data_IF_462632867646
#
_entry.id   IF_462632867646
#
_cell.length_a   1.000
_cell.length_b   1.000
_cell.length_c   1.000
_cell.angle_alpha   90.00
_cell.angle_beta   90.00
_cell.angle_gamma   90.00
#
_symmetry.space_group_name_H-M   'P 1'
#
loop_
_entity.id
_entity.type
_entity.pdbx_description
1 polymer ?
#
# COMPACT_ATOMS: atom_id res chain seq x y z
N UNK A 1 9.07 -71.47 -28.31
CA UNK A 1 9.51 -72.57 -27.08
C UNK A 1 9.97 -71.93 -25.38
N UNK A 2 9.37 -72.23 -24.41
CA UNK A 2 8.77 -73.11 -23.56
C UNK A 2 9.15 -73.12 -22.33
N UNK A 3 7.95 -72.38 -21.60
CA UNK A 3 8.40 -72.44 -19.87
C UNK A 3 8.77 -73.84 -19.56
N UNK A 4 9.34 -73.98 -18.51
CA UNK A 4 9.66 -73.98 -17.32
C UNK A 4 10.00 -73.13 -16.00
N UNK A 5 9.51 -72.81 -15.08
CA UNK A 5 9.67 -73.60 -13.68
C UNK A 5 11.07 -73.19 -12.98
N UNK A 6 10.63 -72.18 -12.34
CA UNK A 6 11.00 -72.70 -10.76
C UNK A 6 10.30 -71.64 -9.48
N UNK A 7 10.03 -72.48 -8.82
CA UNK A 7 9.08 -72.09 -7.37
C UNK A 7 10.28 -71.53 -6.47
N UNK A 8 9.57 -70.79 -5.84
CA UNK A 8 10.03 -70.41 -4.31
C UNK A 8 8.56 -69.70 -3.42
N UNK A 9 8.46 -70.61 -2.98
CA UNK A 9 7.20 -69.89 -2.05
C UNK A 9 8.12 -69.43 -0.73
N UNK A 10 7.24 -68.42 -0.08
CA UNK A 10 7.51 -67.81 1.47
C UNK A 10 6.08 -67.05 1.87
N UNK A 11 5.68 -67.48 2.48
CA UNK A 11 4.13 -66.99 3.00
C UNK A 11 4.83 -66.42 4.05
N UNK A 12 4.53 -65.07 4.05
CA UNK A 12 4.68 -63.98 4.91
C UNK A 12 3.39 -63.36 5.53
N UNK A 13 2.79 -63.96 6.55
CA UNK A 13 1.48 -62.96 7.19
C UNK A 13 1.78 -61.32 7.09
N UNK A 14 1.42 -60.39 6.62
CA UNK A 14 1.30 -59.38 6.84
C UNK A 14 0.12 -59.13 7.54
N UNK A 15 0.25 -58.80 9.25
CA UNK A 15 -0.55 -58.51 10.08
C UNK A 15 -0.84 -56.90 9.32
N UNK A 16 -1.57 -56.42 8.84
CA UNK A 16 -1.99 -55.19 8.39
C UNK A 16 -2.22 -54.03 9.33
N UNK A 17 -1.34 -53.24 9.99
CA UNK A 17 -2.13 -52.28 10.62
C UNK A 17 -2.36 -50.97 9.26
N UNK A 18 -3.69 -51.19 9.85
CA UNK A 18 -4.19 -49.73 9.06
C UNK A 18 -3.77 -48.56 9.90
N UNK A 19 -3.25 -47.89 9.77
CA UNK A 19 -2.91 -46.48 10.21
C UNK A 19 -3.73 -45.74 9.44
N UNK A 20 -4.41 -45.39 10.43
CA UNK A 20 -5.89 -44.44 9.96
C UNK A 20 -5.23 -43.09 10.04
N UNK A 21 -4.31 -42.79 9.01
CA UNK A 21 -3.76 -41.28 9.05
C UNK A 21 -4.94 -40.59 8.65
N UNK A 22 -5.67 -39.68 9.93
CA UNK A 22 -6.60 -38.89 9.84
C UNK A 22 -6.08 -37.67 8.99
N UNK A 23 -6.76 -36.96 8.04
CA UNK A 23 -6.08 -36.20 6.99
C UNK A 23 -5.86 -34.71 8.52
N UNK A 24 -4.99 -34.44 8.35
CA UNK A 24 -5.01 -32.69 9.06
C UNK A 24 -5.76 -31.91 8.15
N UNK A 25 -7.22 -31.50 9.32
CA UNK A 25 -7.78 -30.31 8.35
C UNK A 25 -6.77 -29.45 8.59
N UNK A 26 -6.21 -29.01 7.12
CA UNK A 26 -5.78 -27.51 7.02
C UNK A 26 -7.13 -26.87 7.28
N UNK A 27 -6.60 -25.56 8.15
CA UNK A 27 -7.38 -24.97 8.49
C UNK A 27 -7.78 -24.11 7.03
N UNK A 28 -9.25 -23.31 7.21
CA UNK A 28 -9.55 -22.60 5.73
C UNK A 28 -9.29 -21.24 5.85
N UNK A 29 -8.50 -20.96 4.50
CA UNK A 29 -7.95 -19.26 4.89
C UNK A 29 -8.96 -18.36 5.51
N UNK A 30 -8.38 -17.67 6.36
CA UNK A 30 -9.00 -16.79 7.11
C UNK A 30 -8.91 -15.24 6.59
N UNK A 31 -9.96 -14.90 6.65
CA UNK A 31 -9.90 -13.00 6.14
C UNK A 31 -9.65 -12.18 7.60
N UNK A 32 -8.23 -11.32 7.18
CA UNK A 32 -7.74 -10.63 8.16
C UNK A 32 -8.93 -9.25 8.60
N UNK A 33 -9.67 -9.01 8.85
CA UNK A 33 -10.34 -7.60 8.70
C UNK A 33 -10.24 -7.12 10.32
N UNK A 34 -9.03 -6.45 10.11
CA UNK A 34 -8.73 -5.64 11.38
C UNK A 34 -7.13 -5.24 11.18
N UNK A 35 -6.51 -3.93 12.01
CA UNK A 35 -5.60 -3.41 11.42
C UNK A 35 -4.21 -3.83 11.27
N UNK A 36 -3.54 -3.71 10.24
CA UNK A 36 -2.07 -4.04 10.45
C UNK A 36 -1.22 -2.95 10.15
N UNK A 37 -1.14 -3.16 11.93
CA UNK A 37 -0.29 -1.74 12.59
C UNK A 37 1.10 -1.53 11.66
N UNK A 38 1.51 -0.63 11.57
CA UNK A 38 2.76 -0.48 10.77
C UNK A 38 4.15 -0.13 11.59
N UNK A 39 4.87 -1.03 11.68
CA UNK A 39 6.52 -0.63 12.50
C UNK A 39 7.18 0.14 11.38
N UNK A 40 8.03 1.55 11.94
CA UNK A 40 8.39 2.14 11.42
C UNK A 40 10.06 2.22 10.53
N UNK A 41 10.05 1.82 9.49
CA UNK A 41 11.09 2.02 8.84
C UNK A 41 12.26 2.70 9.93
N UNK A 42 13.55 1.70 10.12
CA UNK A 42 14.57 1.84 10.51
C UNK A 42 15.52 1.37 9.97
N UNK A 43 16.86 2.36 9.25
CA UNK A 43 17.99 1.78 8.93
C UNK A 43 18.55 2.03 9.97
N UNK A 44 19.67 0.93 10.48
CA UNK A 44 20.41 0.92 11.51
C UNK A 44 21.63 -0.19 10.86
N UNK A 45 23.08 -0.01 11.16
CA UNK A 45 23.84 -1.11 11.36
C UNK A 45 23.89 -1.71 9.63
N UNK A 46 23.74 -0.95 8.33
CA UNK A 46 23.27 -1.20 7.23
C UNK A 46 22.44 -1.99 6.92
N UNK A 47 21.66 -2.57 7.71
CA UNK A 47 19.97 -3.36 7.61
C UNK A 47 19.35 -2.39 7.94
N UNK A 48 17.65 -2.57 7.08
CA UNK A 48 16.77 -2.04 6.89
C UNK A 48 15.63 -3.01 7.97
N UNK A 49 14.91 -2.37 8.87
CA UNK A 49 13.99 -3.35 9.72
C UNK A 49 12.81 -2.38 9.98
N UNK A 50 11.42 -3.01 10.14
CA UNK A 50 10.37 -2.33 9.43
C UNK A 50 9.66 -2.28 8.12
N UNK A 51 8.73 -1.37 8.09
CA UNK A 51 8.11 -0.99 6.51
C UNK A 51 9.16 0.33 5.93
N UNK A 52 9.20 -0.33 4.60
CA UNK A 52 10.14 0.42 3.68
C UNK A 52 9.50 0.46 2.14
N UNK A 53 9.60 1.15 1.36
CA UNK A 53 9.54 1.03 -0.31
C UNK A 53 10.86 1.49 -1.12
N UNK A 54 11.18 0.99 -2.20
CA UNK A 54 11.79 0.48 -3.27
C UNK A 54 11.42 0.95 -4.28
N UNK A 55 11.87 2.02 -5.31
CA UNK A 55 10.94 2.15 -6.48
C UNK A 55 12.46 1.34 -7.29
N UNK A 56 12.09 0.28 -7.96
CA UNK A 56 12.44 -0.91 -8.84
C UNK A 56 12.48 0.45 -10.29
N UNK A 57 14.25 0.24 -10.79
CA UNK A 57 14.06 0.95 -12.35
C UNK A 57 13.41 0.23 -13.41
N UNK A 58 12.98 0.47 -14.62
CA UNK A 58 12.27 -0.07 -15.37
C UNK A 58 13.07 -1.38 -16.22
N UNK A 59 14.42 -1.16 -15.81
CA UNK A 59 15.04 -2.24 -16.32
C UNK A 59 15.45 -3.47 -15.42
N UNK A 60 14.99 -2.90 -14.10
CA UNK A 60 15.60 -4.34 -13.00
C UNK A 60 14.11 -5.06 -12.75
N UNK A 61 14.22 -5.67 -11.34
CA UNK A 61 13.74 -6.69 -10.87
C UNK A 61 13.50 -6.64 -9.27
N UNK A 62 12.66 -7.29 -8.80
CA UNK A 62 12.74 -7.46 -7.04
C UNK A 62 14.48 -6.86 -6.49
N UNK A 63 15.58 -7.42 -7.02
CA UNK A 63 16.83 -7.23 -6.50
C UNK A 63 17.38 -5.94 -7.54
N UNK A 64 16.52 -5.42 -8.06
CA UNK A 64 16.87 -3.94 -8.45
C UNK A 64 17.72 -4.20 -10.39
N UNK A 65 18.48 -2.84 -10.47
CA UNK A 65 18.71 -1.36 -9.84
C UNK A 65 17.00 -0.77 -8.98
N UNK A 66 17.95 0.11 -8.24
CA UNK A 66 17.03 0.89 -7.86
C UNK A 66 17.09 2.33 -8.01
N UNK A 67 16.25 3.03 -7.92
CA UNK A 67 16.16 5.29 -7.80
C UNK A 67 16.22 5.20 -6.45
N UNK A 68 17.59 5.77 -6.56
CA UNK A 68 17.86 6.62 -5.15
C UNK A 68 17.01 7.49 -5.18
N UNK A 69 16.62 7.77 -3.71
CA UNK A 69 15.69 8.82 -3.18
C UNK A 69 16.44 9.51 -2.21
N UNK A 70 17.15 10.68 -3.03
CA UNK A 70 17.58 11.76 -2.40
C UNK A 70 17.37 12.28 -0.82
N UNK A 71 16.33 11.94 -0.74
CA UNK A 71 15.76 12.63 0.86
C UNK A 71 15.56 11.52 1.59
N UNK A 72 15.97 10.43 1.44
CA UNK A 72 15.97 9.32 2.53
C UNK A 72 17.06 9.62 3.62
N UNK A 73 16.69 9.43 4.32
CA UNK A 73 17.44 9.89 5.94
C UNK A 73 18.82 8.03 5.31
N UNK A 74 18.47 6.82 5.04
CA UNK A 74 19.32 6.28 4.64
C UNK A 74 20.68 5.91 4.24
N UNK A 75 21.28 5.38 4.71
CA UNK A 75 23.23 5.29 4.07
C UNK A 75 22.59 4.89 2.69
N UNK A 76 21.86 3.20 2.37
CA UNK A 76 21.13 3.14 1.27
C UNK A 76 20.06 3.91 0.90
N UNK A 77 20.21 5.14 -0.09
CA UNK A 77 19.43 6.21 -0.42
C UNK A 77 18.41 5.46 -1.13
N UNK A 78 18.35 4.30 -1.62
CA UNK A 78 17.15 3.53 -2.75
C UNK A 78 16.42 3.08 -1.62
N UNK A 79 16.60 3.12 -0.50
CA UNK A 79 15.24 2.69 0.49
C UNK A 79 14.24 3.70 1.06
N UNK A 80 13.27 3.78 0.95
CA UNK A 80 12.63 4.87 1.68
C UNK A 80 11.56 4.48 2.78
N UNK A 81 12.22 5.13 4.25
CA UNK A 81 11.31 4.32 5.42
C UNK A 81 10.37 4.67 4.92
N UNK A 82 8.78 3.74 5.81
CA UNK A 82 7.65 4.24 6.02
C UNK A 82 7.57 4.35 7.66
N UNK A 83 6.40 4.96 7.73
CA UNK A 83 6.02 5.21 9.14
C UNK A 83 4.01 5.08 8.93
N UNK A 84 3.79 4.38 10.33
CA UNK A 84 2.37 4.38 10.29
C UNK A 84 1.92 5.61 9.92
N UNK A 85 0.33 5.73 9.36
CA UNK A 85 -0.60 7.29 9.08
C UNK A 85 -1.11 7.12 10.54
N UNK A 86 -2.18 7.79 10.16
CA UNK A 86 -3.13 8.84 10.84
C UNK A 86 -3.76 7.44 11.83
N UNK A 87 -4.13 6.73 10.80
CA UNK A 87 -5.24 5.42 11.07
C UNK A 87 -4.31 4.34 11.68
N UNK A 88 -2.87 4.23 11.84
CA UNK A 88 -2.11 3.64 12.42
C UNK A 88 -1.19 2.26 11.62
N UNK A 89 -1.92 2.15 10.35
CA UNK A 89 -1.35 1.40 9.21
C UNK A 89 -2.54 1.25 8.26
N UNK A 90 -2.30 0.02 7.26
CA UNK A 90 -3.68 -0.88 6.75
C UNK A 90 -4.39 -0.83 7.07
N UNK A 91 -5.73 -1.04 6.77
CA UNK A 91 -6.76 -1.86 7.44
C UNK A 91 -7.65 -2.56 6.27
N UNK A 92 -7.12 -3.88 7.31
CA UNK A 92 -8.10 -5.07 5.82
C UNK A 92 -9.55 -4.54 6.32
N UNK A 93 -10.64 -4.82 4.97
CA UNK A 93 -11.69 -4.88 5.33
C UNK A 93 -11.94 -3.72 4.70
N UNK A 94 -11.38 -2.72 4.89
CA UNK A 94 -12.25 -1.33 4.82
C UNK A 94 -11.25 -0.35 4.03
N UNK A 95 -11.73 0.89 3.22
CA UNK A 95 -11.07 1.73 2.53
C UNK A 95 -10.73 2.87 3.85
N UNK A 96 -9.63 3.02 3.33
CA UNK A 96 -9.16 4.37 3.74
C UNK A 96 -8.28 5.31 2.34
N UNK A 97 -9.79 5.92 2.17
CA UNK A 97 -9.43 7.13 0.80
C UNK A 97 -8.75 8.13 0.99
N UNK A 98 -8.05 8.16 -0.30
CA UNK A 98 -7.64 10.22 -0.30
C UNK A 98 -8.62 10.98 0.25
N UNK A 99 -8.73 12.56 1.16
CA UNK A 99 -9.12 13.33 0.82
C UNK A 99 -9.46 14.01 0.00
N UNK A 100 -10.62 14.35 -0.48
CA UNK A 100 -11.27 15.31 -1.65
C UNK A 100 -10.11 16.47 -2.38
N UNK A 101 -9.17 16.79 -1.00
CA UNK A 101 -7.99 17.87 -1.43
C UNK A 101 -6.79 16.58 -1.26
N UNK A 102 -6.08 16.06 -1.72
CA UNK A 102 -5.25 15.23 -2.22
C UNK A 102 -4.09 15.66 -2.20
N UNK A 103 -3.69 16.84 -2.58
CA UNK A 103 -2.53 17.67 -2.87
C UNK A 103 -2.54 19.03 -2.16
N UNK A 104 -1.48 19.76 -1.78
CA UNK A 104 -1.01 21.17 -1.50
C UNK A 104 -1.02 21.80 -2.58
N UNK A 105 -0.69 23.15 -2.83
CA UNK A 105 -0.05 23.82 -3.66
C UNK A 105 1.73 23.47 -4.21
N UNK A 106 1.96 22.61 -4.08
CA UNK A 106 3.26 22.49 -4.29
C UNK A 106 3.55 20.66 -4.40
N UNK A 107 1.90 19.90 -4.47
CA UNK A 107 2.43 18.90 -5.18
C UNK A 107 2.41 17.79 -4.21
N UNK A 108 2.32 18.16 -3.11
CA UNK A 108 2.74 17.04 -1.83
C UNK A 108 1.41 16.85 -1.44
N UNK A 109 1.50 15.19 -1.05
CA UNK A 109 0.04 14.79 -0.74
C UNK A 109 -0.31 14.93 0.65
N UNK A 110 -1.41 15.42 1.04
CA UNK A 110 -1.71 15.63 2.03
C UNK A 110 -2.81 14.28 2.95
N UNK A 111 -2.94 13.67 2.39
CA UNK A 111 -3.58 12.21 2.85
C UNK A 111 -2.40 11.63 3.59
N UNK A 112 -2.52 10.89 4.49
CA UNK A 112 -1.62 10.39 5.66
C UNK A 112 -2.06 9.24 6.47
N UNK A 113 -3.21 8.41 5.85
CA UNK A 113 -3.99 7.54 6.40
C UNK A 113 -3.59 6.28 7.10
N UNK A 114 -3.08 5.91 5.91
CA UNK A 114 -2.58 4.14 5.69
C UNK A 114 -0.99 4.51 6.36
N UNK A 115 0.16 5.09 5.46
CA UNK A 115 1.09 5.74 6.09
C UNK A 115 1.54 7.19 6.20
N UNK A 116 1.91 7.53 6.94
CA UNK A 116 2.36 9.42 7.41
C UNK A 116 3.35 9.56 5.72
N UNK A 117 2.75 10.78 5.09
CA UNK A 117 3.42 11.63 4.30
C UNK A 117 4.66 11.39 4.15
N UNK A 118 5.92 10.93 3.29
CA UNK A 118 7.18 10.76 3.13
C UNK A 118 8.08 11.48 1.71
N UNK A 119 9.28 12.06 2.27
CA UNK A 119 9.51 12.82 1.05
C UNK A 119 10.48 11.82 0.03
N UNK A 120 9.99 12.29 -1.06
CA UNK A 120 10.55 11.39 -2.57
C UNK A 120 10.86 12.82 -3.36
N UNK A 121 11.84 12.37 -4.17
CA UNK A 121 12.44 13.51 -4.51
C UNK A 121 12.12 14.81 -4.64
N UNK A 122 12.00 15.71 -3.38
CA UNK A 122 11.24 16.72 -2.81
C UNK A 122 9.88 16.89 -2.72
N UNK A 123 8.97 15.95 -3.16
CA UNK A 123 7.61 16.04 -3.05
C UNK A 123 7.00 15.12 -1.77
N UNK A 124 6.28 15.42 -0.68
CA UNK A 124 6.08 14.04 -0.03
C UNK A 124 4.56 13.39 -0.88
N UNK A 125 4.93 11.57 -0.95
CA UNK A 125 3.90 11.00 -1.44
C UNK A 125 3.32 10.37 -0.10
N UNK A 126 2.13 9.88 -0.25
CA UNK A 126 1.58 9.38 0.82
C UNK A 126 0.31 7.72 0.19
N UNK A 127 -0.11 7.22 1.16
CA UNK A 127 -0.62 5.89 0.77
C UNK A 127 -2.09 5.80 1.23
N UNK A 128 -2.89 5.12 0.12
CA UNK A 128 -4.44 5.51 0.49
C UNK A 128 -4.87 4.36 -0.20
N UNK A 129 -6.31 3.76 0.28
CA UNK A 129 -6.70 2.32 -0.43
C UNK A 129 -8.25 2.92 -0.78
N UNK A 130 -8.37 3.22 -1.80
CA UNK A 130 -9.59 4.08 -2.60
C UNK A 130 -10.53 3.00 -3.25
N UNK A 131 -12.05 2.68 -3.21
CA UNK A 131 -12.92 2.11 -3.98
C UNK A 131 -12.96 2.40 -5.39
N UNK A 132 -12.57 3.14 -6.04
CA UNK A 132 -12.18 3.74 -6.97
C UNK A 132 -10.77 4.17 -7.80
N UNK A 133 -9.99 3.06 -8.96
CA UNK A 133 -8.81 3.95 -9.02
C UNK A 133 -8.38 5.37 -9.69
N UNK A 134 -8.06 6.28 -9.20
CA UNK A 134 -8.33 7.84 -9.52
C UNK A 134 -7.28 8.02 -10.49
N UNK A 135 -7.02 6.59 -11.19
CA UNK A 135 -6.10 6.83 -12.50
C UNK A 135 -6.73 6.34 -13.54
N UNK A 136 -7.59 5.10 -13.21
CA UNK A 136 -8.41 4.38 -14.53
C UNK A 136 -9.81 4.53 -14.58
N UNK A 137 -10.10 4.99 -13.29
CA UNK A 137 -11.43 5.17 -12.94
C UNK A 137 -12.33 3.55 -12.78
N UNK A 138 -11.41 2.82 -12.62
CA UNK A 138 -12.36 1.31 -12.58
C UNK A 138 -12.49 1.06 -11.25
N UNK A 139 -13.34 -0.32 -11.13
CA UNK A 139 -13.79 -0.37 -9.44
C UNK A 139 -12.24 -1.11 -8.85
N UNK A 140 -11.80 -1.02 -7.83
CA UNK A 140 -11.07 -1.57 -7.13
C UNK A 140 -11.63 -2.93 -5.91
N UNK A 141 -10.67 -3.76 -5.62
CA UNK A 141 -11.31 -4.51 -4.44
C UNK A 141 -11.06 -3.90 -3.17
N UNK A 142 -11.58 -3.98 -2.14
CA UNK A 142 -11.78 -3.81 -0.35
C UNK A 142 -10.09 -4.35 -0.42
N UNK A 143 -9.47 -3.59 0.42
CA UNK A 143 -8.14 -4.27 0.68
C UNK A 143 -8.34 -5.35 1.67
N UNK A 144 -7.69 -6.93 1.39
CA UNK A 144 -8.13 -7.84 2.11
C UNK A 144 -7.09 -8.22 2.23
N UNK A 145 -6.59 -9.19 3.25
CA UNK A 145 -5.47 -9.57 3.66
C UNK A 145 -6.11 -11.20 4.54
N UNK A 146 -5.73 -12.47 3.61
CA UNK A 146 -5.82 -13.90 3.99
C UNK A 146 -4.65 -14.05 4.60
N UNK A 147 -4.86 -14.97 5.88
CA UNK A 147 -3.92 -15.85 6.72
C UNK A 147 -4.27 -17.49 6.41
N UNK A 148 -3.15 -18.29 5.59
CA UNK A 148 -3.59 -19.82 5.62
C UNK A 148 -2.44 -19.78 6.40
N UNK A 149 -2.14 -20.99 7.96
CA UNK A 149 -1.06 -21.89 8.21
C UNK A 149 -0.16 -20.30 8.42
N UNK A 150 -0.03 -19.58 8.92
CA UNK A 150 0.61 -18.26 8.87
C UNK A 150 1.20 -17.45 8.01
N UNK A 151 0.94 -18.19 6.46
CA UNK A 151 1.19 -17.25 4.89
C UNK A 151 0.29 -16.33 5.08
N UNK A 152 0.49 -15.32 4.25
CA UNK A 152 -0.25 -14.14 3.89
C UNK A 152 -0.43 -14.34 2.57
N UNK A 153 -1.71 -13.85 2.05
CA UNK A 153 -2.10 -12.98 0.70
C UNK A 153 -2.85 -12.02 1.12
N UNK A 154 -3.18 -11.76 -0.35
CA UNK A 154 -4.21 -11.39 -0.75
C UNK A 154 -4.44 -9.89 -1.49
N UNK A 155 -5.56 -8.83 -2.07
CA UNK A 155 -6.17 -8.13 -2.69
C UNK A 155 -5.64 -6.69 -1.98
N UNK A 156 -4.40 -6.10 -2.63
CA UNK A 156 -4.07 -4.35 -2.22
C UNK A 156 -5.02 -3.87 -3.42
N UNK A 157 -5.69 -4.38 -4.21
CA UNK A 157 -5.98 -3.62 -5.64
C UNK A 157 -6.33 -1.89 -5.20
N UNK A 158 -6.92 -1.71 -4.67
CA UNK A 158 -7.05 -0.29 -4.26
C UNK A 158 -5.85 0.32 -3.72
N UNK A 159 -4.77 -0.16 -3.28
CA UNK A 159 -3.34 0.92 -3.16
C UNK A 159 -3.39 1.32 -3.92
N UNK A 160 -3.13 3.28 -3.61
CA UNK A 160 -2.88 3.82 -4.48
C UNK A 160 -1.86 4.81 -4.09
N UNK A 161 -1.08 5.58 -4.38
CA UNK A 161 0.16 6.43 -4.00
C UNK A 161 -0.39 7.79 -4.51
N UNK A 162 -0.35 8.64 -4.03
CA UNK A 162 -0.79 10.22 -3.94
C UNK A 162 1.10 10.71 -4.04
N UNK A 163 1.38 11.60 -5.45
CA UNK A 163 2.73 12.19 -5.30
C UNK A 163 2.58 13.21 -6.98
N UNK A 164 3.04 13.98 -6.20
CA UNK A 164 3.57 15.40 -7.17
C UNK A 164 2.39 15.52 -8.59
N UNK A 165 0.85 15.87 -7.55
CA UNK A 165 -0.41 16.16 -8.31
C UNK A 165 -0.81 14.55 -9.11
N UNK A 166 -0.53 13.95 -9.00
CA UNK A 166 -1.10 12.42 -9.63
C UNK A 166 -0.93 11.85 -8.56
N UNK A 167 -1.59 10.59 -9.53
CA UNK A 167 -2.20 9.25 -8.14
C UNK A 167 -1.66 8.27 -9.11
N UNK A 168 -0.75 7.28 -8.73
CA UNK A 168 -0.62 5.71 -9.12
C UNK A 168 -1.23 4.76 -8.41
N UNK A 169 -2.30 4.01 -9.29
CA UNK A 169 -1.89 2.50 -8.58
C UNK A 169 -0.64 1.93 -7.87
N UNK A 170 -0.84 1.87 -6.91
CA UNK A 170 0.32 0.47 -6.52
C UNK A 170 0.19 -1.00 -5.62
N UNK A 171 -1.44 -1.34 -5.87
CA UNK A 171 -2.16 -2.21 -5.71
C UNK A 171 -1.30 -3.49 -6.23
N UNK A 172 -1.60 -4.87 -5.36
CA UNK A 172 -1.05 -5.90 -6.20
C UNK A 172 -2.92 -6.79 -6.03
N UNK A 173 -3.24 -7.58 -6.82
CA UNK A 173 -3.15 -6.98 -8.09
C UNK A 173 -3.87 -5.94 -8.80
N UNK A 174 -3.49 -5.75 -9.98
CA UNK A 174 -4.41 -4.45 -10.28
C UNK A 174 -5.92 -4.51 -10.36
N UNK A 175 -6.95 -3.50 -10.50
CA UNK A 175 -7.64 -3.22 -10.73
C UNK A 175 -8.31 -3.82 -11.78
N UNK A 176 -9.12 -5.07 -11.47
CA UNK A 176 -9.65 -5.96 -12.26
C UNK A 176 -8.77 -7.52 -12.42
N UNK A 177 -7.84 -7.46 -11.08
CA UNK A 177 -7.24 -9.21 -10.94
C UNK A 177 -6.31 -8.81 -11.72
N UNK A 178 -5.94 -8.27 -12.79
CA UNK A 178 -4.39 -8.42 -13.44
C UNK A 178 -3.11 -8.30 -12.89
N UNK A 179 -2.16 -9.09 -12.95
CA UNK A 179 -0.71 -8.99 -12.79
C UNK A 179 0.22 -8.36 -13.68
N UNK A 180 0.41 -6.82 -14.22
CA UNK A 180 0.70 -6.40 -15.70
C UNK A 180 2.05 -6.32 -15.43
N UNK A 181 3.17 -7.02 -16.02
CA UNK A 181 4.66 -6.44 -16.17
C UNK A 181 5.06 -6.89 -14.99
N UNK A 182 5.51 -6.33 -14.29
CA UNK A 182 6.68 -6.71 -13.13
C UNK A 182 5.69 -6.49 -11.80
N UNK A 183 4.55 -6.77 -11.60
CA UNK A 183 3.85 -6.40 -10.72
C UNK A 183 3.22 -8.44 -10.06
N UNK A 184 3.38 -8.05 -8.76
CA UNK A 184 3.41 -9.52 -7.99
C UNK A 184 2.35 -9.54 -7.51
N UNK A 185 1.78 -10.89 -7.12
CA UNK A 185 1.18 -11.30 -5.88
C UNK A 185 1.59 -10.91 -4.70
N UNK A 186 1.00 -10.34 -3.35
CA UNK A 186 0.51 -9.91 -1.93
C UNK A 186 1.59 -11.41 -1.89
N UNK A 187 2.37 -11.55 -0.88
CA UNK A 187 2.75 -12.82 0.04
C UNK A 187 3.23 -11.79 1.57
N UNK A 188 3.90 -12.91 2.49
CA UNK A 188 3.93 -12.66 3.30
C UNK A 188 3.57 -13.70 4.23
N UNK A 189 3.75 -13.43 5.69
CA UNK A 189 4.06 -14.52 7.16
C UNK A 189 3.63 -13.52 8.19
N UNK A 190 2.51 -13.91 8.77
CA UNK A 190 2.04 -14.00 10.33
C UNK A 190 2.54 -14.95 11.22
N UNK A 191 2.81 -14.56 12.25
CA UNK A 191 2.71 -15.57 13.94
C UNK A 191 1.50 -15.45 14.42
N UNK A 192 1.85 -16.07 15.93
CA UNK A 192 0.62 -16.44 16.90
C UNK A 192 -0.08 -15.05 17.49
N UNK A 193 1.55 -14.22 17.74
CA UNK A 193 1.23 -13.34 18.44
C UNK A 193 0.79 -11.32 17.45
N UNK A 194 0.62 -12.14 16.40
CA UNK A 194 -0.26 -11.49 14.99
C UNK A 194 1.42 -10.28 14.11
N UNK A 195 2.49 -10.34 14.73
CA UNK A 195 3.24 -10.18 14.12
C UNK A 195 3.66 -10.37 12.66
N UNK A 196 3.55 -9.60 11.60
CA UNK A 196 3.28 -9.81 10.12
C UNK A 196 4.33 -8.80 9.65
N UNK A 197 4.82 -10.03 8.16
CA UNK A 197 5.68 -9.22 6.88
C UNK A 197 5.16 -9.54 5.68
N UNK A 198 4.24 -8.20 5.05
CA UNK A 198 3.64 -8.45 3.38
C UNK A 198 4.77 -8.24 2.68
N UNK A 199 5.35 -8.48 1.31
CA UNK A 199 5.48 -7.97 0.77
C UNK A 199 5.31 -7.67 -0.76
N UNK A 200 5.27 -7.46 -1.67
CA UNK A 200 4.78 -6.88 -3.64
C UNK A 200 5.54 -6.50 -3.82
N UNK A 201 5.32 -5.87 -5.45
CA UNK A 201 5.87 -5.45 -6.17
C UNK A 201 4.89 -4.99 -7.08
N UNK A 202 4.40 -3.54 -7.32
CA UNK A 202 3.51 -3.40 -8.40
C UNK A 202 3.71 -2.48 -9.71
N UNK A 203 4.24 -2.48 -10.47
CA UNK A 203 3.90 -1.44 -11.99
C UNK A 203 2.70 -0.79 -12.14
N UNK A 204 3.67 0.53 -12.32
CA UNK A 204 2.59 1.90 -12.90
C UNK A 204 2.76 1.38 -14.42
N UNK A 205 1.62 1.68 -14.44
CA UNK A 205 0.47 1.53 -15.89
C UNK A 205 0.56 2.87 -16.24
N UNK A 206 0.77 3.59 -17.23
CA UNK A 206 0.70 4.25 -18.03
C UNK A 206 1.70 5.88 -17.25
N UNK A 207 1.32 6.81 -17.69
CA UNK A 207 1.68 8.09 -17.20
C UNK A 207 3.58 8.61 -16.92
N UNK A 208 3.74 9.46 -16.89
CA UNK A 208 5.48 9.61 -17.00
C UNK A 208 6.27 8.97 -15.89
N UNK A 209 5.82 7.38 -15.04
CA UNK A 209 6.68 6.72 -14.56
C UNK A 209 6.11 5.53 -14.86
N UNK A 210 5.60 5.22 -16.31
CA UNK A 210 5.21 3.92 -16.80
C UNK A 210 6.25 3.35 -16.42
N UNK A 211 6.22 1.45 -15.88
CA UNK A 211 6.98 0.30 -16.29
C UNK A 211 8.34 0.75 -15.04
N UNK A 212 8.24 1.88 -14.17
CA UNK A 212 8.77 1.82 -12.67
C UNK A 212 7.85 0.71 -11.92
N UNK A 213 8.25 -0.02 -11.15
CA UNK A 213 7.59 -0.63 -10.20
C UNK A 213 7.92 -0.30 -8.76
N UNK A 214 6.84 -0.62 -7.91
CA UNK A 214 7.22 -0.26 -6.73
C UNK A 214 7.07 -1.76 -5.75
N UNK A 215 8.62 -1.52 -4.73
CA UNK A 215 8.78 -2.76 -4.46
C UNK A 215 8.39 -2.54 -2.58
N UNK A 216 7.57 -3.09 -2.59
CA UNK A 216 6.55 -2.74 -1.00
C UNK A 216 7.15 -3.52 0.20
N UNK A 217 7.48 -3.29 1.30
CA UNK A 217 7.65 -4.49 2.58
C UNK A 217 6.89 -3.60 3.75
N UNK A 218 6.06 -4.19 4.36
CA UNK A 218 5.06 -3.96 5.29
C UNK A 218 5.62 -4.73 6.62
N UNK A 219 5.62 -4.17 7.52
CA UNK A 219 5.95 -5.05 8.86
C UNK A 219 5.43 -4.31 9.94
N UNK A 220 5.03 -5.34 10.65
CA UNK A 220 4.45 -4.64 11.92
C UNK A 220 3.47 -5.95 12.75
N UNK A 221 2.37 -5.01 13.49
CA UNK A 221 1.57 -6.06 14.12
C UNK A 221 0.25 -6.01 13.88
N UNK A 222 -0.53 -6.72 13.40
CA UNK A 222 -1.74 -7.15 13.20
C UNK A 222 -2.81 -7.12 14.37
N UNK A 223 -3.84 -6.11 14.72
CA UNK A 223 -4.28 -5.83 15.74
C UNK A 223 -5.62 -5.78 15.35
N UNK A 224 -6.46 -6.94 15.45
CA UNK A 224 -8.02 -7.72 15.00
C UNK A 224 -8.33 -9.32 15.57
N UNK A 225 -9.45 -9.36 15.05
CA UNK A 225 -10.03 -10.76 15.62
C UNK A 225 -9.19 -11.61 14.49
N UNK A 226 -9.52 -13.08 14.41
CA UNK A 226 -9.30 -14.15 13.60
C UNK A 226 -8.01 -14.57 13.06
N UNK A 227 -7.13 -14.33 14.11
CA UNK A 227 -5.77 -15.45 14.69
C UNK A 227 -6.53 -16.06 15.43
N UNK A 228 -7.15 -17.12 15.18
CA UNK A 228 -6.79 -17.99 16.15
C UNK A 228 -5.67 -18.69 16.08
N UNK A 229 -5.07 -18.26 18.34
CA UNK A 229 -3.93 -18.55 18.36
C UNK A 229 -3.98 -20.03 18.61
N UNK A 230 -3.32 -20.40 17.53
CA UNK A 230 -2.57 -22.38 17.57
C UNK A 230 -2.83 -22.46 19.54
N UNK A 231 -3.61 -22.95 19.40
CA UNK A 231 -3.14 -23.76 21.05
C UNK A 231 -2.20 -24.09 21.40
N UNK A 232 -1.67 -23.75 22.51
CA UNK A 232 -0.05 -24.20 22.74
C UNK A 232 0.10 -25.77 22.64
N UNK A 233 0.71 -26.64 21.55
CA UNK A 233 0.83 -27.84 21.68
C UNK A 233 0.79 -28.58 23.18
N UNK A 234 -0.22 -29.33 23.62
CA UNK A 234 -0.62 -29.88 24.84
C UNK A 234 0.54 -30.71 24.52
N UNK A 235 1.64 -30.49 25.68
CA UNK A 235 2.51 -31.33 26.09
C UNK A 235 1.66 -32.63 25.98
N UNK A 236 2.57 -34.12 25.81
CA UNK A 236 1.86 -35.03 25.74
C UNK A 236 1.57 -35.26 27.33
N UNK A 237 0.35 -36.17 27.60
CA UNK A 237 -0.05 -36.23 28.95
C UNK A 237 0.70 -37.43 29.45
N UNK A 238 1.64 -37.04 30.08
CA UNK A 238 2.26 -38.65 30.40
C UNK A 238 1.56 -39.69 31.24
N UNK A 239 1.68 -40.83 31.08
CA UNK A 239 0.84 -41.99 31.06
C UNK A 239 0.54 -41.79 32.44
N UNK A 240 -0.29 -42.00 33.66
CA UNK A 240 -0.55 -41.52 34.74
C UNK A 240 0.06 -43.36 35.62
N UNK A 241 0.73 -43.51 35.98
CA UNK A 241 0.83 -44.62 36.97
C UNK A 241 -0.29 -45.34 37.63
N UNK A 242 -0.29 -46.56 37.46
CA UNK A 242 -1.33 -47.41 37.99
C UNK A 242 -1.77 -47.08 39.28
N UNK A 243 -2.84 -47.06 39.76
CA UNK A 243 -3.44 -46.51 40.97
C UNK A 243 -3.23 -47.53 41.93
N UNK A 244 -2.57 -47.22 43.19
CA UNK A 244 -2.62 -48.42 44.30
C UNK A 244 -4.25 -48.51 45.15
N UNK A 245 -4.36 -49.77 45.19
CA UNK A 245 -5.79 -49.41 46.12
C UNK A 245 -6.13 -48.94 47.04
N UNK A 246 -6.70 -48.11 47.61
CA UNK A 246 -7.52 -47.15 48.34
C UNK A 246 -8.06 -47.82 49.45
N UNK A 247 -7.84 -47.15 50.95
CA UNK A 247 -8.92 -47.67 51.84
C UNK A 247 -10.22 -47.34 51.91
N UNK A 248 -11.47 -48.30 52.58
CA UNK A 248 -12.52 -48.14 52.51
C UNK A 248 -13.23 -46.53 52.74
N UNK A 249 -14.43 -46.30 51.94
CA UNK A 249 -15.07 -44.97 52.38
C UNK A 249 -15.37 -44.70 54.04
N UNK A 250 -15.09 -43.67 54.37
CA UNK A 250 -15.96 -42.74 55.47
C UNK A 250 -16.82 -42.08 55.44
N UNK A 251 -17.75 -42.00 56.41
CA UNK A 251 -19.13 -41.42 55.76
C UNK A 251 -19.52 -39.84 55.67
N UNK A 252 -20.20 -39.73 54.75
CA UNK A 252 -20.39 -38.51 54.66
C UNK A 252 -21.24 -37.27 55.52
N UNK A 253 -20.79 -36.18 55.66
CA UNK A 253 -21.30 -35.13 56.28
C UNK A 253 -22.96 -34.72 55.83
N UNK A 254 -23.75 -34.00 56.62
CA UNK A 254 -24.83 -34.00 56.55
C UNK A 254 -25.08 -32.67 55.94
N UNK A 255 -26.01 -32.27 55.03
CA UNK A 255 -26.88 -31.31 54.34
C UNK A 255 -26.21 -30.09 54.81
N UNK A 256 -26.19 -28.92 54.12
CA UNK A 256 -26.43 -27.82 54.52
C UNK A 256 -27.68 -27.22 54.41
N UNK A 257 -28.44 -26.86 55.27
CA UNK A 257 -30.03 -25.89 55.27
C UNK A 257 -29.44 -24.80 54.31
N UNK A 258 -30.72 -24.35 53.77
CA UNK A 258 -30.23 -22.85 52.54
C UNK A 258 -31.73 -22.57 53.47
N UNK A 259 -31.15 -21.01 54.06
CA UNK A 259 -32.61 -19.71 54.42
C UNK A 259 -33.56 -19.54 53.44
N UNK A 260 -34.41 -19.19 53.93
CA UNK A 260 -35.85 -18.48 52.62
C UNK A 260 -35.12 -17.33 52.64
N UNK A 261 -35.85 -16.77 51.08
CA UNK A 261 -35.47 -15.17 50.52
C UNK A 261 -36.65 -14.71 51.22
N UNK A 262 -36.55 -13.33 51.96
CA UNK A 262 -37.19 -11.98 52.53
C UNK A 262 -38.19 -11.40 51.44
N UNK A 263 -38.80 -11.44 51.35
CA UNK A 263 -40.00 -10.38 50.95
C UNK A 263 -39.82 -8.71 51.13
N UNK A 264 -39.33 -7.66 50.24
CA UNK A 264 -39.57 -6.32 50.94
C UNK A 264 -40.26 -5.72 49.81
N UNK A 265 -41.28 -4.76 50.99
CA UNK A 265 -41.93 -4.13 49.97
C UNK A 265 -42.61 -2.95 49.05
N UNK A 266 -43.45 -2.29 48.61
CA UNK A 266 -43.86 -1.62 47.25
C UNK A 266 -43.95 0.28 48.20
N UNK A 267 -43.35 0.83 47.51
CA UNK A 267 -43.49 2.15 47.85
C UNK A 267 -42.05 2.92 48.20
N UNK A 268 -41.25 3.37 47.72
CA UNK A 268 -40.02 4.23 47.65
C UNK A 268 -40.17 4.86 46.29
N UNK A 269 -40.43 6.63 46.52
CA UNK A 269 -39.82 7.23 45.20
C UNK A 269 -38.54 7.52 44.74
N UNK A 270 -38.14 7.39 43.29
CA UNK A 270 -37.27 7.12 42.72
C UNK A 270 -36.90 9.11 42.90
N UNK A 271 -35.63 9.46 42.99
CA UNK A 271 -35.30 11.09 42.72
C UNK A 271 -35.00 10.70 41.32
N UNK A 272 -35.19 11.92 40.49
CA UNK A 272 -34.96 12.18 38.86
C UNK A 272 -33.25 12.05 38.46
N UNK A 273 -33.15 11.69 37.36
CA UNK A 273 -31.87 11.02 37.46
C UNK A 273 -31.20 12.74 37.01
N UNK A 274 -30.27 13.37 36.72
CA UNK A 274 -29.92 14.41 36.26
C UNK A 274 -29.44 13.94 34.80
N UNK A 275 -30.28 14.93 33.84
CA UNK A 275 -30.18 14.89 32.22
C UNK A 275 -28.70 15.32 31.96
N UNK A 276 -28.67 14.46 30.29
CA UNK A 276 -27.19 14.93 30.05
C UNK A 276 -26.84 16.07 29.44
N UNK A 277 -25.95 16.42 29.36
CA UNK A 277 -25.70 17.93 29.36
C UNK A 277 -26.36 18.35 27.75
N UNK A 278 -26.50 19.57 27.56
CA UNK A 278 -27.37 20.25 26.67
C UNK A 278 -26.33 20.27 25.79
N UNK A 279 -26.41 20.10 24.03
CA UNK A 279 -26.09 20.43 23.10
C UNK A 279 -26.07 21.60 22.72
N UNK A 280 -25.19 22.53 22.56
CA UNK A 280 -25.15 24.01 21.94
C UNK A 280 -25.90 24.05 20.20
N UNK A 281 -26.74 24.92 20.38
CA UNK A 281 -27.72 25.37 19.05
C UNK A 281 -26.71 25.95 18.19
N UNK A 282 -26.78 25.59 16.84
CA UNK A 282 -26.55 26.30 15.81
C UNK A 282 -27.21 27.53 15.64
N UNK A 283 -26.22 28.70 15.59
CA UNK A 283 -26.43 29.52 14.98
C UNK A 283 -27.90 29.77 13.85
N UNK A 284 -28.45 30.31 13.59
CA UNK A 284 -29.56 30.54 12.89
C UNK A 284 -29.04 30.80 11.30
N UNK A 285 -29.69 30.55 10.23
CA UNK A 285 -29.21 31.04 8.96
C UNK A 285 -29.80 32.33 8.88
N UNK A 286 -28.42 33.55 8.40
CA UNK A 286 -29.09 34.78 8.36
C UNK A 286 -29.36 34.76 6.13
N UNK A 287 -30.65 34.97 5.45
CA UNK A 287 -30.83 34.80 4.39
C UNK A 287 -30.63 36.70 3.94
N UNK A 288 -29.53 37.11 2.77
CA UNK A 288 -29.75 37.62 2.02
C UNK A 288 -28.64 37.58 0.71
N UNK A 289 -29.23 37.36 -0.04
CA UNK A 289 -28.76 37.50 -1.80
C UNK A 289 -28.69 39.00 -1.90
N UNK A 290 -27.71 39.02 -2.59
CA UNK A 290 -26.77 40.09 -3.42
C UNK A 290 -25.65 40.16 -4.20
N UNK A 291 -26.24 39.89 -5.61
CA UNK A 291 -25.49 39.80 -6.74
C UNK A 291 -24.15 40.68 -6.89
N UNK A 292 -23.23 40.47 -6.57
CA UNK A 292 -21.83 41.23 -7.39
C UNK A 292 -21.49 40.94 -8.52
N UNK A 293 -22.06 42.01 -9.70
CA UNK A 293 -21.43 41.84 -11.06
C UNK A 293 -19.82 41.81 -11.05
N UNK A 294 -19.32 41.36 -12.23
CA UNK A 294 -17.64 41.22 -12.29
C UNK A 294 -17.16 42.53 -12.78
N UNK A 295 -15.95 42.72 -11.84
CA UNK A 295 -15.34 43.97 -12.08
C UNK A 295 -14.29 43.66 -13.31
N UNK A 296 -14.63 45.33 -14.02
CA UNK A 296 -13.83 45.43 -15.57
C UNK A 296 -12.44 45.16 -15.54
N UNK A 297 -11.93 44.79 -16.94
CA UNK A 297 -10.61 45.30 -16.90
C UNK A 297 -10.31 46.98 -17.36
N UNK A 298 -9.19 47.28 -16.80
CA UNK A 298 -8.92 48.48 -17.48
C UNK A 298 -8.12 48.21 -18.79
N UNK A 299 -8.41 48.93 -19.77
CA UNK A 299 -8.04 48.73 -20.71
C UNK A 299 -7.03 49.80 -20.72
N UNK A 300 -5.83 50.27 -22.07
CA UNK A 300 -4.31 50.25 -22.19
C UNK A 300 -4.90 51.74 -22.96
N UNK A 301 -4.21 52.70 -22.63
CA UNK A 301 -4.31 53.95 -22.55
C UNK A 301 -2.69 54.34 -23.50
N UNK A 302 -3.06 54.49 -24.74
CA UNK A 302 -1.32 54.68 -25.34
C UNK A 302 -0.88 56.37 -25.66
N UNK A 303 0.63 56.06 -26.02
CA UNK A 303 1.45 57.05 -26.82
C UNK A 303 0.81 58.13 -26.49
N UNK A 304 2.10 58.91 -25.91
CA UNK A 304 2.78 59.97 -27.23
C UNK A 304 4.75 60.36 -26.71
N UNK A 305 5.30 60.08 -27.29
CA UNK A 305 6.54 61.20 -27.79
C UNK A 305 7.63 62.13 -26.70
N UNK A 306 8.94 61.59 -27.04
CA UNK A 306 9.99 62.29 -27.07
C UNK A 306 11.41 61.38 -26.87
N UNK A 307 12.13 61.77 -27.93
CA UNK A 307 13.42 61.97 -28.25
C UNK A 307 14.18 62.63 -27.06
N UNK A 308 15.49 62.16 -26.83
CA UNK A 308 16.62 62.27 -27.34
C UNK A 308 17.81 62.73 -26.70
N UNK A 309 18.96 62.43 -26.75
CA UNK A 309 19.94 63.56 -26.31
C UNK A 309 20.81 62.77 -25.09
N UNK A 310 21.66 62.06 -25.32
CA UNK A 310 22.79 62.07 -24.04
C UNK A 310 23.89 63.14 -24.72
N UNK A 311 24.57 63.84 -23.60
CA UNK A 311 25.93 63.51 -23.68
C UNK A 311 26.52 63.19 -22.48
N UNK A 312 27.66 62.41 -22.38
CA UNK A 312 28.49 62.45 -21.06
C UNK A 312 29.71 63.45 -21.34
N UNK A 313 31.04 63.80 -20.89
CA UNK A 313 31.19 62.66 -19.73
C UNK A 313 32.12 63.67 -18.07
N UNK A 314 32.79 62.74 -17.24
CA UNK A 314 33.94 63.28 -16.62
C UNK A 314 33.82 63.42 -15.11
N UNK A 315 34.70 62.35 -14.15
CA UNK A 315 35.22 62.60 -12.83
C UNK A 315 35.82 61.74 -12.22
N UNK A 316 36.30 60.78 -12.03
CA UNK A 316 37.02 59.76 -10.41
C UNK A 316 37.81 60.84 -10.15
N UNK A 317 38.24 60.28 -9.24
CA UNK A 317 38.49 58.89 -7.99
C UNK A 317 37.96 59.03 -6.56
N UNK A 318 37.74 57.91 -6.56
CA UNK A 318 38.37 57.17 -4.77
C UNK A 318 37.13 57.45 -3.20
N UNK A 319 37.14 55.79 -3.25
CA UNK A 319 37.23 55.56 -1.17
C UNK A 319 36.23 54.70 -0.84
N UNK A 320 36.52 53.84 -0.83
CA UNK A 320 36.52 52.86 0.78
C UNK A 320 35.87 52.20 1.04
N UNK A 321 36.29 50.91 1.68
CA UNK A 321 35.75 49.74 2.36
C UNK A 321 34.68 48.64 2.02
N UNK A 322 35.14 47.98 1.53
CA UNK A 322 34.73 46.00 2.29
C UNK A 322 33.68 46.02 2.93
N UNK A 323 32.68 45.08 2.34
CA UNK A 323 32.12 44.53 2.73
C UNK A 323 32.31 42.66 2.60
N UNK A 324 32.15 41.93 3.72
CA UNK A 324 32.66 40.64 4.21
C UNK A 324 31.81 39.89 3.54
N UNK A 325 32.20 39.21 2.37
CA UNK A 325 31.84 37.79 1.69
C UNK A 325 31.62 36.31 2.58
N UNK A 326 30.16 36.47 2.63
CA UNK A 326 29.61 34.93 3.45
C UNK A 326 29.19 34.00 2.49
N UNK A 327 30.77 33.07 1.71
CA UNK A 327 30.55 32.34 1.13
C UNK A 327 29.15 31.05 1.54
N UNK A 328 27.90 31.20 1.04
CA UNK A 328 27.26 30.14 1.23
C UNK A 328 27.42 29.11 -0.31
N UNK A 329 27.70 27.70 0.10
CA UNK A 329 27.55 27.03 -0.89
C UNK A 329 26.66 26.50 -1.17
N UNK A 330 25.41 27.17 -2.24
CA UNK A 330 24.56 26.56 -2.54
C UNK A 330 24.84 25.23 -3.98
N UNK A 331 24.26 24.04 -3.34
CA UNK A 331 24.41 22.64 -4.27
C UNK A 331 23.60 23.30 -5.58
N UNK A 332 23.78 22.74 -6.08
CA UNK A 332 22.89 23.16 -8.15
C UNK A 332 21.83 22.19 -7.91
N UNK A 333 20.54 23.00 -7.93
CA UNK A 333 19.08 21.97 -8.11
C UNK A 333 19.64 22.19 -9.50
N UNK A 334 20.66 21.03 -10.53
CA UNK A 334 20.40 20.46 -11.73
C UNK A 334 19.41 19.35 -11.86
N UNK A 335 18.41 19.16 -11.47
CA UNK A 335 17.29 18.11 -11.98
C UNK A 335 15.91 18.36 -11.40
N UNK A 336 15.88 20.11 -12.11
CA UNK A 336 14.55 20.35 -12.23
C UNK A 336 14.36 20.35 -13.34
N UNK A 337 12.62 19.67 -13.69
CA UNK A 337 12.22 18.50 -15.27
C UNK A 337 12.52 20.11 -16.40
N UNK A 338 13.03 19.89 -17.11
CA UNK A 338 12.58 21.03 -18.60
C UNK A 338 11.06 20.22 -18.82
N UNK A 339 10.27 21.29 -18.09
CA UNK A 339 8.83 21.60 -19.15
C UNK A 339 8.91 21.68 -19.94
N UNK A 340 9.49 21.51 -20.99
CA UNK A 340 8.86 21.62 -22.48
C UNK A 340 7.31 22.25 -22.57
N UNK A 341 7.54 23.65 -22.48
CA UNK A 341 6.31 24.54 -22.47
C UNK A 341 6.53 24.22 -24.24
N UNK A 342 4.63 23.36 -24.14
CA UNK A 342 4.16 22.73 -25.36
C UNK A 342 3.12 23.94 -25.87
N UNK A 343 3.63 25.29 -26.65
CA UNK A 343 2.25 25.95 -27.23
C UNK A 343 1.47 25.33 -27.78
N UNK A 344 0.49 25.34 -27.38
CA UNK A 344 -0.80 25.28 -28.37
C UNK A 344 -0.70 25.87 -29.32
N UNK A 345 -0.61 25.38 -30.31
CA UNK A 345 -0.10 26.14 -31.75
C UNK A 345 0.23 25.10 -32.83
N UNK A 346 0.80 24.26 -32.57
CA UNK A 346 0.76 23.02 -33.74
C UNK A 346 -0.13 22.15 -33.74
N UNK A 347 -0.95 22.94 -35.35
CA UNK A 347 -1.77 21.79 -35.70
C UNK A 347 -1.11 20.28 -36.34
N UNK A 348 -0.68 18.76 -35.48
CA UNK A 348 -0.32 17.95 -36.10
C UNK A 348 -1.17 17.78 -37.61
N UNK A 349 0.07 17.68 -38.48
CA UNK A 349 -0.74 17.83 -39.86
C UNK A 349 -1.40 16.31 -40.40
N UNK A 350 -2.76 16.35 -40.54
CA UNK A 350 -3.52 15.39 -40.51
C UNK A 350 -3.40 14.03 -41.27
N UNK A 351 -2.08 14.08 -42.44
CA UNK A 351 -1.67 13.40 -42.97
C UNK A 351 -0.61 11.99 -42.34
N UNK A 352 -0.52 12.41 -40.65
CA UNK A 352 0.24 11.38 -40.18
C UNK A 352 -0.55 9.90 -39.50
N UNK A 353 -1.83 10.32 -39.38
CA UNK A 353 -3.01 9.14 -38.90
C UNK A 353 -3.08 8.16 -39.93
N UNK A 354 -3.05 8.88 -41.67
CA UNK A 354 -3.36 7.68 -42.89
C UNK A 354 -1.61 6.76 -42.42
N UNK A 355 -0.93 7.36 -42.75
CA UNK A 355 0.55 7.04 -42.46
C UNK A 355 0.99 5.93 -41.93
N UNK A 356 0.61 5.89 -40.19
CA UNK A 356 0.66 5.14 -38.90
C UNK A 356 0.00 4.04 -39.72
N UNK A 357 -1.09 4.08 -39.98
CA UNK A 357 -1.85 3.03 -40.51
C UNK A 357 -1.64 2.08 -41.67
N UNK A 358 -0.91 2.40 -42.75
CA UNK A 358 0.02 2.07 -44.00
C UNK A 358 0.92 0.93 -43.15
N UNK A 359 1.87 1.86 -42.28
CA UNK A 359 2.98 1.29 -41.58
C UNK A 359 2.78 -0.17 -40.70
N UNK A 360 1.45 -0.08 -39.97
CA UNK A 360 0.75 -0.63 -39.30
C UNK A 360 0.22 -2.19 -40.24
N UNK A 361 -0.58 -1.75 -41.25
CA UNK A 361 -1.25 -2.76 -42.26
C UNK A 361 0.25 -3.25 -42.86
N UNK A 362 1.49 -3.04 -43.44
CA UNK A 362 2.59 -3.23 -43.56
C UNK A 362 3.29 -4.47 -43.16
N UNK A 363 3.18 -4.26 -41.53
CA UNK A 363 3.96 -4.71 -40.62
C UNK A 363 3.31 -5.78 -40.15
N UNK A 364 1.86 -6.04 -40.42
CA UNK A 364 1.09 -7.38 -39.76
C UNK A 364 1.39 -8.52 -41.15
N UNK A 365 1.33 -7.66 -42.40
CA UNK A 365 1.48 -8.22 -43.78
C UNK A 365 2.55 -9.42 -43.91
N UNK A 366 3.78 -8.78 -43.35
CA UNK A 366 5.09 -9.13 -43.11
C UNK A 366 5.35 -10.40 -42.12
N UNK A 367 4.43 -10.30 -41.02
CA UNK A 367 4.37 -11.36 -39.84
C UNK A 367 3.73 -12.79 -40.54
N UNK A 368 2.45 -11.86 -41.36
CA UNK A 368 2.05 -13.45 -41.75
C UNK A 368 2.47 -14.38 -43.22
N UNK A 369 3.13 -13.24 -43.91
CA UNK A 369 4.12 -14.07 -44.91
C UNK A 369 4.99 -14.69 -44.36
N UNK A 370 5.67 -14.19 -43.51
CA UNK A 370 7.51 -15.28 -42.76
C UNK A 370 6.57 -17.09 -42.29
N UNK A 371 5.30 -16.79 -42.11
CA UNK A 371 5.09 -18.15 -41.89
C UNK A 371 4.81 -19.12 -43.17
N UNK A 372 4.85 -18.26 -44.49
CA UNK A 372 4.74 -19.68 -45.48
C UNK A 372 6.18 -19.84 -46.24
N UNK A 373 7.22 -19.82 -45.76
CA UNK A 373 8.02 -19.67 -46.46
C UNK A 373 9.03 -20.51 -45.54
N UNK A 374 8.71 -21.03 -44.40
CA UNK A 374 9.00 -21.64 -43.70
C UNK A 374 8.95 -23.31 -43.80
N UNK A 375 7.42 -23.24 -44.12
CA UNK A 375 7.06 -24.88 -44.51
C UNK A 375 7.24 -25.66 -45.25
N UNK A 376 8.23 -25.31 -46.02
CA UNK A 376 9.30 -26.43 -47.27
C UNK A 376 10.64 -26.58 -46.76
N UNK A 377 10.69 -27.74 -46.33
CA UNK A 377 11.97 -28.70 -46.22
C UNK A 377 12.10 -29.43 -45.18
N UNK A 378 11.85 -30.87 -44.96
CA UNK A 378 12.17 -32.33 -45.33
C UNK A 378 11.68 -33.23 -44.66
N UNK A 379 11.39 -34.33 -45.53
CA UNK A 379 11.70 -34.92 -46.67
C UNK A 379 10.37 -35.63 -47.03
#
# INVERSE_FOLDING_TARGET
MGRNLYRLVAAAAAVGVSAIATPAASAEPVPLDGLFALAPGVCANGAVTGSFFRMILPTGDAGGPYLQNSDSGCSDQTVTPLAAGTDGGLIGGSYQPQPAAAFDAAGNAQSGRVTTPVRFYGVDFATATNPTDPQTGAGAGLPQITADGGQLSGDLSSLGVTWNNQVFNQGAPKPGGGFPGKTSPIRGTIDGAGNFVIEWTSQIVGGPFNNFTGLWHLAGQYRGGGLEQAAPAAAPIASAPPAAPGPPPAAAPPAAVVPPAAAVPPGAAVPPAAGPPAVAAPPAAVPSGAAIPPAAAPAPSGSARGLGESPAPDGFPQGGNQTVALAQSQPDAALAARATDISPGRQEPVWLVPLLVIVAVVATGVFFGADRLVGRSRP
#
